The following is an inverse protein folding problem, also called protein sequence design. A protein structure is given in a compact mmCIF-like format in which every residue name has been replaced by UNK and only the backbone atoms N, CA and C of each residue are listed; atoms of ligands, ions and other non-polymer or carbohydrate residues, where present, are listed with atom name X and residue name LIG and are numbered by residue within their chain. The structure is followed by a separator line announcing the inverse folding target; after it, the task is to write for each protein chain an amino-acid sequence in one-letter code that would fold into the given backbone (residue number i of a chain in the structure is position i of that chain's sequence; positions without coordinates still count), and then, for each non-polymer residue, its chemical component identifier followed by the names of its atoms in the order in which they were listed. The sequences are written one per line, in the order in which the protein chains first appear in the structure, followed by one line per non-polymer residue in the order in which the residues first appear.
data_IF_940613964814
#
_entry.id   IF_940613964814
#
_cell.length_a   1.000
_cell.length_b   1.000
_cell.length_c   1.000
_cell.angle_alpha   90.00
_cell.angle_beta   90.00
_cell.angle_gamma   90.00
#
_symmetry.space_group_name_H-M   'P 1'
#
loop_
_entity.id
_entity.type
_entity.pdbx_description
1 polymer ?
#
# COMPACT_ATOMS: atom_id res chain seq x y z
N UNK A 1 -25.56 12.29 3.36
CA UNK A 1 -24.86 13.47 3.81
C UNK A 1 -23.35 13.86 2.96
N UNK A 2 -23.03 14.60 2.42
CA UNK A 2 -21.88 14.90 1.54
C UNK A 2 -20.62 15.01 2.20
N UNK A 3 -20.08 14.19 1.70
CA UNK A 3 -18.36 14.64 1.81
C UNK A 3 -18.01 15.65 2.14
N UNK A 4 -17.07 15.89 2.87
CA UNK A 4 -16.33 16.97 2.62
C UNK A 4 -15.64 17.96 1.76
N UNK A 5 -15.17 18.49 0.88
CA UNK A 5 -14.77 19.08 -0.29
C UNK A 5 -12.87 18.68 -0.19
N UNK A 6 -12.35 18.80 1.26
CA UNK A 6 -10.81 18.18 1.27
C UNK A 6 -10.58 16.56 1.41
N UNK A 7 -12.13 15.89 1.64
CA UNK A 7 -11.70 14.30 1.27
C UNK A 7 -12.36 13.88 0.03
N UNK A 8 -12.54 14.86 -0.33
CA UNK A 8 -13.11 14.14 -1.88
C UNK A 8 -12.02 13.54 -3.50
N UNK A 9 -10.77 13.96 -3.05
CA UNK A 9 -9.87 14.35 -3.94
C UNK A 9 -9.01 12.82 -3.88
N UNK A 10 -8.77 12.34 -2.69
CA UNK A 10 -8.53 10.97 -2.46
C UNK A 10 -8.89 10.44 -0.88
N UNK A 11 -8.09 9.31 -1.33
CA UNK A 11 -8.83 8.06 -0.31
C UNK A 11 -7.81 8.23 1.54
N UNK A 12 -8.29 8.37 2.38
CA UNK A 12 -7.80 8.23 3.58
C UNK A 12 -6.43 7.23 3.89
N UNK A 13 -5.59 7.61 4.40
CA UNK A 13 -4.85 6.53 5.23
C UNK A 13 -5.46 5.38 5.83
N UNK A 14 -6.50 5.80 6.55
CA UNK A 14 -7.03 4.30 7.75
C UNK A 14 -7.85 4.25 6.54
N UNK A 15 -8.97 4.40 5.35
CA UNK A 15 -9.49 4.04 4.78
C UNK A 15 -8.90 3.09 3.47
N UNK A 16 -7.43 3.21 3.63
CA UNK A 16 -6.73 2.32 3.29
C UNK A 16 -6.35 1.16 3.55
N UNK A 17 -5.63 1.62 4.40
CA UNK A 17 -5.83 0.56 5.82
C UNK A 17 -7.17 -0.78 5.64
N UNK A 18 -8.24 0.07 5.50
CA UNK A 18 -9.70 -0.53 5.48
C UNK A 18 -9.76 -1.34 4.54
N UNK A 19 -9.28 -1.37 3.64
CA UNK A 19 -9.19 -1.95 1.86
C UNK A 19 -8.24 -2.90 2.17
N UNK A 20 -7.42 -2.77 2.88
CA UNK A 20 -5.88 -3.20 3.09
C UNK A 20 -6.60 -4.77 4.06
N UNK A 21 -7.50 -4.13 4.93
CA UNK A 21 -7.39 -5.48 5.62
C UNK A 21 -8.44 -6.90 5.28
N UNK A 22 -9.12 -6.44 4.07
CA UNK A 22 -10.02 -7.60 3.20
C UNK A 22 -9.04 -9.05 2.93
N UNK A 23 -7.55 -8.13 2.85
CA UNK A 23 -6.58 -9.27 2.37
C UNK A 23 -6.47 -10.49 3.26
N UNK A 24 -6.65 -11.56 2.51
CA UNK A 24 -6.17 -12.76 3.36
C UNK A 24 -4.85 -13.19 3.55
N UNK A 25 -4.67 -13.57 4.64
CA UNK A 25 -3.33 -13.30 5.62
C UNK A 25 -3.65 -15.36 5.95
N UNK A 26 -2.32 -15.72 6.72
CA UNK A 26 -1.66 -17.40 7.45
C UNK A 26 -1.74 -16.54 8.64
N UNK A 27 -2.63 -17.29 9.76
CA UNK A 27 -2.60 -17.50 11.10
C UNK A 27 -2.44 -18.84 11.51
N UNK A 28 -2.09 -18.80 12.91
CA UNK A 28 -1.70 -20.19 13.55
C UNK A 28 -3.14 -19.79 14.42
N UNK A 29 -3.94 -20.70 14.54
CA UNK A 29 -5.29 -20.16 15.52
C UNK A 29 -4.66 -20.90 16.70
N UNK A 30 -5.23 -20.47 17.75
CA UNK A 30 -5.17 -21.25 19.55
C UNK A 30 -6.57 -21.45 19.88
N UNK A 31 -7.43 -21.24 19.08
CA UNK A 31 -8.61 -21.88 19.16
C UNK A 31 -9.17 -22.65 17.97
N UNK A 32 -10.04 -23.81 18.59
CA UNK A 32 -11.00 -24.32 17.43
C UNK A 32 -11.87 -23.86 17.39
N UNK A 33 -12.41 -23.35 15.78
CA UNK A 33 -13.14 -22.79 15.18
C UNK A 33 -13.98 -24.01 14.32
N UNK A 34 -15.13 -24.38 13.85
CA UNK A 34 -15.97 -24.83 12.93
C UNK A 34 -15.84 -23.44 12.02
N UNK A 35 -16.06 -24.11 10.34
CA UNK A 35 -16.01 -23.01 9.73
C UNK A 35 -17.18 -22.14 9.53
N UNK A 36 -16.97 -21.21 9.83
CA UNK A 36 -18.55 -19.90 10.05
C UNK A 36 -18.93 -19.45 8.56
N UNK A 37 -20.01 -18.82 8.47
CA UNK A 37 -20.29 -18.16 7.13
C UNK A 37 -20.23 -16.75 7.24
N UNK A 38 -19.95 -16.27 7.06
CA UNK A 38 -19.51 -14.68 7.53
C UNK A 38 -20.72 -13.71 5.79
N UNK A 39 -21.11 -12.75 6.05
CA UNK A 39 -21.20 -11.92 4.93
C UNK A 39 -20.37 -12.04 3.43
N UNK A 40 -19.23 -11.60 4.07
CA UNK A 40 -18.16 -11.60 3.15
C UNK A 40 -17.42 -12.60 2.66
N UNK A 41 -18.34 -13.93 3.10
CA UNK A 41 -17.18 -15.40 2.58
C UNK A 41 -17.33 -16.31 3.95
N UNK A 42 -17.20 -17.84 3.70
CA UNK A 42 -16.84 -18.55 4.68
C UNK A 42 -15.07 -18.78 5.29
N UNK A 43 -15.19 -18.86 6.44
CA UNK A 43 -13.98 -19.08 6.93
C UNK A 43 -13.57 -20.05 7.51
N UNK A 44 -12.47 -20.73 7.94
CA UNK A 44 -12.39 -21.84 8.80
C UNK A 44 -12.56 -23.19 8.01
N UNK A 45 -12.40 -24.27 8.59
CA UNK A 45 -12.05 -23.94 10.22
C UNK A 45 -10.83 -23.94 10.98
N UNK A 46 -10.89 -23.23 11.45
CA UNK A 46 -9.70 -23.21 12.70
C UNK A 46 -9.28 -24.03 13.77
N UNK A 47 -8.49 -24.47 13.65
CA UNK A 47 -7.61 -25.96 14.07
C UNK A 47 -6.37 -25.82 14.67
N UNK A 48 -6.32 -25.63 15.51
CA UNK A 48 -4.62 -25.39 16.36
C UNK A 48 -4.13 -27.05 16.10
N UNK A 49 -2.70 -27.17 15.64
CA UNK A 49 -1.89 -26.17 15.31
C UNK A 49 -1.37 -25.50 13.87
N UNK A 50 -2.57 -25.92 13.03
CA UNK A 50 -2.78 -26.39 11.46
C UNK A 50 -2.76 -24.77 11.04
N UNK A 51 -1.92 -24.15 10.63
CA UNK A 51 -2.18 -22.48 9.74
C UNK A 51 -3.69 -22.65 8.81
N UNK A 52 -4.37 -21.22 8.99
CA UNK A 52 -5.30 -21.35 8.67
C UNK A 52 -5.26 -19.66 7.49
N UNK A 53 -5.84 -19.77 6.50
CA UNK A 53 -5.87 -18.09 5.80
C UNK A 53 -7.57 -17.70 6.10
N UNK A 54 -7.12 -16.36 6.75
CA UNK A 54 -8.16 -15.32 6.89
C UNK A 54 -7.95 -13.69 6.89
N UNK A 55 -9.35 -13.15 6.68
CA UNK A 55 -8.81 -11.76 6.54
C UNK A 55 -8.09 -11.37 7.40
N UNK A 56 -7.27 -10.01 7.21
CA UNK A 56 -6.31 -9.73 8.37
C UNK A 56 -7.73 -8.53 9.27
N UNK A 57 -8.14 -8.40 8.74
CA UNK A 57 -9.32 -8.07 9.70
C UNK A 57 -9.97 -8.82 10.77
N UNK A 58 -9.99 -10.07 10.32
CA UNK A 58 -10.14 -10.98 11.60
C UNK A 58 -9.47 -11.31 12.06
N UNK A 59 -8.12 -11.72 11.15
CA UNK A 59 -7.02 -11.73 12.48
C UNK A 59 -6.29 -10.91 13.48
N UNK A 60 -6.45 -9.69 13.17
CA UNK A 60 -6.50 -8.66 14.17
C UNK A 60 -7.00 -8.69 15.45
N UNK A 61 -8.43 -8.68 14.85
CA UNK A 61 -9.35 -9.14 16.21
C UNK A 61 -9.03 -9.97 16.99
N UNK A 62 -8.73 -11.62 16.18
CA UNK A 62 -8.20 -13.00 17.41
C UNK A 62 -7.43 -12.49 17.64
N UNK A 63 -6.13 -11.76 17.11
CA UNK A 63 -4.66 -11.65 17.90
C UNK A 63 -5.23 -10.79 19.09
N UNK A 64 -6.11 -9.70 19.12
CA UNK A 64 -6.41 -8.59 20.27
C UNK A 64 -6.92 -9.34 21.15
N UNK A 65 -7.44 -10.51 21.08
CA UNK A 65 -7.61 -11.55 21.95
C UNK A 65 -7.10 -12.73 22.42
N UNK A 66 -5.67 -12.32 21.85
CA UNK A 66 -4.63 -13.53 22.15
C UNK A 66 -5.40 -15.07 21.74
N UNK A 67 -5.82 -14.84 20.13
CA UNK A 67 -6.95 -16.11 19.95
C UNK A 67 -5.66 -16.98 18.56
N UNK A 68 -4.59 -15.83 18.46
CA UNK A 68 -4.13 -16.41 16.90
C UNK A 68 -2.88 -16.08 17.27
N UNK A 69 -1.94 -17.06 16.78
CA UNK A 69 -0.81 -16.09 16.04
C UNK A 69 -0.97 -15.54 14.60
N UNK A 70 0.11 -14.65 14.21
CA UNK A 70 -0.17 -13.86 13.13
C UNK A 70 1.26 -14.55 12.36
N UNK A 71 1.03 -14.89 10.85
CA UNK A 71 2.27 -15.39 10.60
C UNK A 71 2.56 -14.17 9.51
N UNK A 72 3.58 -14.10 9.82
CA UNK A 72 4.67 -12.70 9.07
C UNK A 72 4.36 -13.08 7.23
N UNK A 73 4.09 -12.11 6.50
CA UNK A 73 3.95 -12.61 4.63
C UNK A 73 5.46 -12.77 4.66
N UNK A 74 5.50 -13.61 3.48
CA UNK A 74 7.31 -14.31 3.27
C UNK A 74 8.60 -12.70 2.72
N UNK A 75 7.61 -11.87 2.24
CA UNK A 75 8.35 -10.32 1.88
C UNK A 75 8.04 -9.48 3.48
N UNK A 76 7.76 -9.22 4.32
CA UNK A 76 8.01 -9.14 5.40
C UNK A 76 9.11 -8.98 6.28
N UNK A 77 10.16 -9.39 5.54
CA UNK A 77 11.21 -9.94 6.52
C UNK A 77 12.40 -9.14 6.48
N UNK A 78 13.38 -8.90 6.99
CA UNK A 78 14.25 -7.76 7.31
C UNK A 78 15.23 -8.06 6.17
N UNK A 79 15.87 -9.14 5.96
CA UNK A 79 16.56 -9.55 4.64
C UNK A 79 16.17 -9.06 3.08
N UNK A 80 14.46 -9.69 2.79
CA UNK A 80 13.90 -9.23 1.95
C UNK A 80 13.64 -7.41 1.76
N UNK A 81 13.36 -7.16 2.80
CA UNK A 81 13.18 -5.61 2.87
C UNK A 81 14.59 -4.62 2.26
N UNK A 82 15.52 -5.24 2.99
CA UNK A 82 17.42 -4.67 2.65
C UNK A 82 17.28 -5.51 1.13
N UNK A 83 16.88 -6.00 0.65
CA UNK A 83 17.15 -6.18 -1.24
C UNK A 83 16.43 -5.39 -1.57
N UNK A 84 15.10 -5.37 -1.40
CA UNK A 84 14.74 -4.08 -1.97
C UNK A 84 14.95 -3.13 -1.66
N UNK A 85 15.41 -2.92 -0.69
CA UNK A 85 15.72 -1.09 -0.61
C UNK A 85 16.82 -0.99 -1.28
N UNK A 86 18.19 -2.10 -1.52
CA UNK A 86 19.31 -2.04 -2.13
C UNK A 86 19.04 -1.98 -4.09
N UNK A 87 17.86 -2.17 -4.27
CA UNK A 87 17.31 -3.00 -5.47
C UNK A 87 16.57 -1.11 -5.80
N UNK A 88 15.45 -0.58 -5.08
CA UNK A 88 15.27 0.97 -5.01
C UNK A 88 16.49 2.20 -5.08
N UNK A 89 17.51 1.78 -4.90
CA UNK A 89 18.54 2.63 -4.51
C UNK A 89 19.41 2.93 -6.07
N UNK A 90 19.32 1.79 -6.44
CA UNK A 90 20.54 1.33 -7.62
C UNK A 90 19.75 1.07 -8.98
N UNK A 91 18.52 0.48 -8.85
CA UNK A 91 18.10 0.45 -10.28
C UNK A 91 16.69 1.92 -10.61
N UNK A 92 16.80 2.40 -11.62
CA UNK A 92 16.10 3.34 -12.29
C UNK A 92 14.36 2.99 -11.79
N UNK A 93 14.09 1.73 -11.94
CA UNK A 93 12.84 1.42 -12.36
C UNK A 93 12.71 1.63 -10.57
N UNK A 94 11.16 0.98 -10.54
CA UNK A 94 10.59 0.77 -9.35
C UNK A 94 10.77 -1.05 -8.91
N UNK A 95 11.30 -1.17 -7.34
CA UNK A 95 11.30 -2.91 -7.29
C UNK A 95 9.95 -3.22 -7.10
N UNK A 96 9.40 -4.43 -7.52
CA UNK A 96 8.69 -4.85 -7.23
C UNK A 96 8.25 -5.14 -5.74
N UNK A 97 7.16 -4.70 -5.45
CA UNK A 97 6.21 -4.75 -4.17
C UNK A 97 5.11 -5.23 -3.82
N UNK A 98 4.64 -6.05 -2.97
CA UNK A 98 3.17 -6.01 -3.04
C UNK A 98 2.27 -4.84 -2.92
N UNK A 99 1.04 -4.79 -3.73
CA UNK A 99 0.72 -3.52 -4.05
C UNK A 99 0.10 -2.33 -2.72
N UNK A 100 -0.29 -3.55 -1.90
CA UNK A 100 -0.72 -3.09 -0.11
C UNK A 100 0.60 -2.86 0.71
N UNK A 101 1.63 -3.39 0.44
CA UNK A 101 2.57 -3.31 1.39
C UNK A 101 2.70 -2.95 2.64
N UNK A 102 2.73 -1.26 2.18
CA UNK A 102 2.54 -0.44 3.35
C UNK A 102 1.31 -0.75 4.68
N UNK A 103 0.04 -0.83 3.98
CA UNK A 103 -1.01 -0.33 5.08
C UNK A 103 -0.83 -1.94 5.72
N UNK A 104 -0.51 -3.27 4.86
CA UNK A 104 -0.13 -4.72 5.52
C UNK A 104 0.56 -4.84 6.87
N UNK A 105 1.89 -4.16 6.47
CA UNK A 105 3.23 -3.91 7.25
C UNK A 105 2.79 -3.24 8.33
N UNK A 106 2.26 -2.06 7.97
CA UNK A 106 1.56 -1.42 9.57
C UNK A 106 0.49 -1.60 10.45
N UNK A 107 -0.10 -2.52 10.18
CA UNK A 107 -1.30 -3.41 10.66
C UNK A 107 -0.41 -4.70 11.57
N UNK A 108 -0.05 -5.33 10.37
CA UNK A 108 0.91 -6.53 11.30
C UNK A 108 1.86 -6.03 12.53
N UNK A 109 2.42 -5.41 12.09
CA UNK A 109 3.61 -4.44 13.23
C UNK A 109 2.83 -4.12 14.20
N UNK A 110 1.80 -3.17 14.61
CA UNK A 110 1.00 -2.68 15.51
C UNK A 110 0.48 -3.59 16.30
N UNK A 111 -0.42 -4.31 15.84
CA UNK A 111 -1.06 -5.76 16.40
C UNK A 111 -0.09 -6.82 16.66
N UNK A 112 0.26 -7.49 16.07
CA UNK A 112 1.52 -8.55 16.26
C UNK A 112 3.25 -7.98 15.71
N UNK A 113 3.39 -7.03 16.36
CA UNK A 113 5.27 -6.96 16.67
C UNK A 113 6.04 -8.30 16.87
N UNK A 114 5.15 -8.64 18.29
CA UNK A 114 5.52 -9.88 18.81
C UNK A 114 5.90 -11.28 17.78
N UNK A 115 4.61 -11.36 16.26
CA UNK A 115 5.58 -12.59 15.79
C UNK A 115 5.58 -12.47 14.83
N UNK A 116 6.80 -10.86 15.02
CA UNK A 116 7.67 -10.85 13.95
C UNK A 116 9.18 -11.16 14.53
N UNK A 117 9.94 -11.05 13.06
CA UNK A 117 11.33 -11.26 13.85
C UNK A 117 11.60 -9.69 13.63
N UNK A 118 12.53 -9.36 14.78
CA UNK A 118 13.06 -7.59 14.53
C UNK A 118 12.02 -6.86 14.18
N UNK A 119 10.75 -6.55 14.77
CA UNK A 119 10.36 -5.76 14.18
C UNK A 119 10.15 -4.19 14.01
N UNK A 120 11.73 -3.71 14.85
CA UNK A 120 12.14 -2.18 15.09
C UNK A 120 13.39 -1.99 13.90
N UNK A 121 14.19 -3.28 13.63
CA UNK A 121 14.67 -3.58 11.71
C UNK A 121 14.01 -2.96 11.41
N UNK A 122 12.39 -4.29 11.05
CA UNK A 122 11.81 -3.61 9.45
C UNK A 122 11.03 -2.45 9.24
N UNK A 123 10.31 -1.72 10.72
CA UNK A 123 10.05 -0.88 10.81
C UNK A 123 11.34 0.41 9.77
N UNK A 124 12.74 0.20 10.46
CA UNK A 124 13.54 1.28 9.92
C UNK A 124 12.92 0.98 8.31
N UNK A 125 13.92 -0.44 7.67
CA UNK A 125 14.20 -0.53 6.04
C UNK A 125 12.33 -0.02 5.66
N UNK A 126 11.44 -0.42 6.03
CA UNK A 126 10.33 0.31 5.66
C UNK A 126 10.10 1.46 5.73
N UNK A 127 10.65 2.46 6.44
CA UNK A 127 11.10 3.51 6.50
C UNK A 127 11.70 4.14 5.39
N UNK A 128 13.04 3.47 5.18
CA UNK A 128 14.12 4.31 4.72
C UNK A 128 13.82 3.58 2.91
N UNK A 129 12.97 2.55 2.81
CA UNK A 129 12.17 2.58 1.51
C UNK A 129 11.14 3.16 1.06
N UNK A 130 10.25 3.86 1.86
CA UNK A 130 9.30 5.05 1.75
C UNK A 130 10.08 5.85 1.04
N UNK A 131 11.21 6.49 2.03
CA UNK A 131 12.02 7.63 1.52
C UNK A 131 12.79 7.37 -0.19
N UNK A 132 13.40 6.32 0.17
CA UNK A 132 14.13 6.53 -1.72
C UNK A 132 12.84 6.17 -2.43
N UNK A 133 11.66 5.57 -2.19
CA UNK A 133 10.76 5.24 -3.81
C UNK A 133 9.87 7.01 -3.66
N UNK A 134 9.59 7.39 -2.39
CA UNK A 134 9.39 8.98 -2.92
C UNK A 134 10.01 10.46 -3.53
N UNK A 135 11.70 9.81 -3.07
CA UNK A 135 12.43 10.59 -4.24
C UNK A 135 12.22 10.09 -5.27
N UNK A 136 12.21 8.61 -5.89
CA UNK A 136 12.41 8.64 -6.93
C UNK A 136 10.58 8.94 -7.77
N UNK A 137 10.15 8.76 -7.07
CA UNK A 137 8.51 9.56 -7.84
C UNK A 137 8.64 11.08 -7.66
N UNK A 138 9.17 11.89 -7.23
CA UNK A 138 9.67 13.15 -7.19
C UNK A 138 10.43 13.39 -8.70
N UNK A 139 11.81 12.55 -8.86
CA UNK A 139 11.85 12.66 -9.86
C UNK A 139 11.24 12.30 -11.14
N UNK A 140 10.71 11.16 -11.40
CA UNK A 140 9.70 10.43 -12.46
C UNK A 140 8.72 11.32 -12.62
N UNK A 141 7.95 12.48 -11.84
CA UNK A 141 6.83 13.72 -11.77
C UNK A 141 7.72 14.86 -12.56
N UNK A 142 9.43 14.76 -12.85
CA UNK A 142 9.75 15.95 -13.15
C UNK A 142 9.66 16.06 -14.61
N UNK A 143 9.68 14.75 -15.03
CA UNK A 143 9.75 14.57 -16.57
C UNK A 143 8.46 14.39 -16.74
N UNK A 144 7.43 14.99 -16.10
CA UNK A 144 6.13 14.97 -16.97
C UNK A 144 5.37 15.60 -17.66
N UNK A 145 4.86 14.58 -19.01
CA UNK A 145 4.47 15.43 -20.01
C UNK A 145 2.95 15.41 -19.99
N UNK A 146 1.98 15.90 -21.26
CA UNK A 146 0.77 16.20 -21.07
C UNK A 146 0.23 15.21 -21.86
N UNK A 147 0.85 14.21 -22.41
CA UNK A 147 0.89 12.93 -22.79
C UNK A 147 0.13 11.80 -22.10
N UNK A 148 1.26 11.14 -21.32
CA UNK A 148 1.23 9.55 -20.38
C UNK A 148 2.45 10.13 -19.86
N UNK A 149 2.37 9.14 -18.48
CA UNK A 149 3.28 8.86 -17.53
C UNK A 149 3.29 7.23 -17.38
N UNK A 150 3.83 6.38 -16.91
CA UNK A 150 3.98 4.78 -17.07
C UNK A 150 5.26 4.81 -15.83
N UNK A 151 4.35 4.47 -14.58
CA UNK A 151 4.96 4.15 -13.25
C UNK A 151 4.51 2.76 -13.12
N UNK A 152 5.26 2.01 -13.41
CA UNK A 152 5.14 0.47 -12.91
C UNK A 152 5.44 -0.12 -11.55
N UNK A 153 4.82 -0.53 -10.63
CA UNK A 153 5.58 -1.37 -9.21
C UNK A 153 4.99 -0.25 -8.19
N UNK A 154 4.17 0.87 -8.61
CA UNK A 154 3.57 2.11 -7.47
C UNK A 154 2.31 0.41 -6.31
N UNK A 155 2.78 1.37 -5.35
CA UNK A 155 1.83 0.80 -4.04
C UNK A 155 0.66 1.82 -4.01
N UNK A 156 -0.40 0.96 -3.43
CA UNK A 156 -2.00 1.75 -3.03
C UNK A 156 -1.54 3.13 -2.48
N UNK A 157 -0.77 3.31 -1.94
CA UNK A 157 -0.03 4.65 -0.50
C UNK A 157 0.46 5.48 -1.46
N UNK A 158 1.76 5.02 -2.23
CA UNK A 158 1.91 5.84 -3.15
C UNK A 158 1.38 6.45 -4.06
N UNK A 159 0.34 5.56 -4.97
CA UNK A 159 -0.50 6.16 -5.81
C UNK A 159 -1.56 7.50 -5.30
N UNK A 160 -2.13 6.96 -3.79
CA UNK A 160 -2.55 7.91 -3.02
C UNK A 160 -2.18 9.17 -2.79
N UNK A 161 -0.58 9.23 -2.49
CA UNK A 161 -0.42 10.18 -1.84
C UNK A 161 -0.06 11.44 -3.61
N UNK A 162 0.36 11.00 -4.57
CA UNK A 162 0.78 11.72 -5.63
C UNK A 162 -0.79 11.71 -6.42
N UNK A 163 -1.82 11.17 -6.61
CA UNK A 163 -2.82 11.32 -6.62
C UNK A 163 -3.05 13.02 -6.71
N UNK A 164 -3.58 13.67 -6.22
CA UNK A 164 -4.05 15.26 -6.06
C UNK A 164 -3.67 15.65 -6.71
N UNK A 165 -1.87 15.87 -6.61
CA UNK A 165 -0.93 17.10 -7.54
C UNK A 165 -1.07 16.75 -8.97
N UNK A 166 -1.02 15.21 -9.25
CA UNK A 166 -0.85 14.40 -10.45
C UNK A 166 -1.96 14.82 -11.08
N UNK A 167 -3.29 14.83 -10.72
CA UNK A 167 -4.51 15.15 -11.58
C UNK A 167 -4.66 16.60 -11.89
N UNK A 168 -4.50 17.63 -11.12
CA UNK A 168 -4.64 18.88 -10.96
C UNK A 168 -3.65 19.14 -12.35
N UNK A 169 -2.07 19.17 -11.98
CA UNK A 169 -1.10 19.50 -13.14
C UNK A 169 -1.48 18.57 -14.29
N UNK A 170 -1.66 17.65 -14.57
CA UNK A 170 -2.31 17.17 -15.95
C UNK A 170 -3.73 17.80 -16.28
N UNK A 171 -4.23 18.13 -15.67
CA UNK A 171 -5.45 18.96 -15.97
C UNK A 171 -5.03 20.30 -16.21
N UNK A 172 -4.24 20.98 -15.83
CA UNK A 172 -3.65 22.21 -16.64
C UNK A 172 -2.75 22.28 -17.85
N UNK A 173 -1.97 20.97 -17.90
CA UNK A 173 -0.90 20.63 -18.81
C UNK A 173 -1.72 19.89 -20.25
N UNK A 174 -3.21 19.83 -19.77
CA UNK A 174 -3.70 19.02 -21.49
C UNK A 174 -5.16 20.29 -21.55
N UNK A 175 -5.26 21.49 -20.56
CA UNK A 175 -5.50 22.79 -21.26
C UNK A 175 -5.06 24.00 -21.93
N UNK A 176 -4.11 23.88 -21.45
CA UNK A 176 -2.89 24.61 -22.33
C UNK A 176 -2.42 24.35 -23.25
N UNK A 177 -2.47 22.75 -23.80
CA UNK A 177 -1.82 22.16 -25.10
C UNK A 177 -3.29 22.21 -26.07
N UNK A 178 -4.66 22.10 -25.10
CA UNK A 178 -5.84 22.18 -26.20
C UNK A 178 -6.27 23.82 -26.81
N UNK A 179 -5.82 24.56 -25.85
CA UNK A 179 -5.79 26.00 -26.43
C UNK A 179 -4.68 26.82 -26.05
N UNK A 180 -3.65 26.33 -27.68
CA UNK A 180 -2.61 27.06 -27.61
C UNK A 180 -3.10 28.53 -27.67
N UNK A 181 -2.02 29.59 -27.04
CA UNK A 181 -2.46 30.77 -27.18
C UNK A 181 -2.28 31.38 -28.25
N UNK A 182 -3.53 32.58 -29.11
CA UNK A 182 -3.27 32.94 -30.09
C UNK A 182 -1.96 33.71 -30.83
N UNK A 183 -1.22 32.77 -31.75
CA UNK A 183 0.00 33.65 -32.18
C UNK A 183 -0.08 35.39 -32.30
N UNK A 184 0.34 35.97 -31.21
CA UNK A 184 0.70 37.58 -31.28
C UNK A 184 0.98 37.90 -32.64
N UNK A 185 1.93 37.33 -33.13
CA UNK A 185 2.41 37.37 -34.66
C UNK A 185 1.68 36.86 -35.45
N UNK A 186 0.71 37.06 -36.02
CA UNK A 186 -0.34 36.34 -37.14
C UNK A 186 0.10 37.02 -38.43
N UNK A 187 1.12 36.34 -39.32
CA UNK A 187 1.96 36.60 -40.01
C UNK A 187 0.90 35.16 -41.42
N UNK A 188 0.11 35.43 -42.39
CA UNK A 188 -0.75 34.89 -42.72
C UNK A 188 0.08 33.66 -43.42
#
# INVERSE_FOLDING_TARGET
MALPQTLRASVTPPELELVASQQLIEIIPMISMEKTAFISGAYGPLRPPNKAKIPLWMAVNLKMKKKCHIVAPDWLTADYLQERLNLETTDLSFSSLPFRFAEIAKVILDVASDDVENPDKIRSLLKDLREARQAKSREGLRTLDHSELTLSNLSSMEINEIRPYFIQSMSIMTQLVRNPAPDPLGHP
#
